data_IF_778105343171
#
_entry.id   IF_778105343171
#
_cell.length_a   1.000
_cell.length_b   1.000
_cell.length_c   1.000
_cell.angle_alpha   90.00
_cell.angle_beta   90.00
_cell.angle_gamma   90.00
#
_symmetry.space_group_name_H-M   'P 1'
#
loop_
_entity.id
_entity.type
_entity.pdbx_description
1 polymer ?
#
# COMPACT_ATOMS: atom_id res chain seq x y z
N UNK A 1 -5.16 -19.75 -25.05
CA UNK A 1 -6.09 -20.01 -23.64
C UNK A 1 -4.92 -19.23 -22.30
N UNK A 2 -4.27 -18.54 -22.91
CA UNK A 2 -3.28 -17.59 -22.14
C UNK A 2 -3.36 -16.30 -21.66
N UNK A 3 -4.17 -15.66 -22.58
CA UNK A 3 -4.29 -14.20 -22.75
C UNK A 3 -5.24 -13.55 -21.37
N UNK A 4 -6.43 -14.70 -20.84
CA UNK A 4 -6.94 -14.55 -19.93
C UNK A 4 -6.74 -14.91 -18.86
N UNK A 5 -5.71 -15.43 -18.31
CA UNK A 5 -4.80 -15.31 -17.15
C UNK A 5 -4.32 -14.53 -16.68
N UNK A 6 -3.88 -13.48 -17.59
CA UNK A 6 -2.67 -12.13 -17.40
C UNK A 6 -3.69 -11.16 -17.33
N UNK A 7 -5.14 -11.28 -17.86
CA UNK A 7 -6.12 -10.31 -17.49
C UNK A 7 -6.69 -10.41 -16.26
N UNK A 8 -6.94 -11.44 -15.79
CA UNK A 8 -7.45 -11.90 -14.23
C UNK A 8 -6.11 -11.41 -13.14
N UNK A 9 -4.97 -11.49 -13.07
CA UNK A 9 -4.30 -10.90 -12.55
C UNK A 9 -4.17 -9.53 -12.87
N UNK A 10 -3.98 -8.66 -13.63
CA UNK A 10 -3.84 -7.55 -13.76
C UNK A 10 -5.26 -6.77 -12.82
N UNK A 11 -6.46 -7.21 -12.85
CA UNK A 11 -7.48 -6.43 -12.55
C UNK A 11 -7.52 -7.12 -11.05
N UNK A 12 -6.54 -8.34 -10.34
CA UNK A 12 -6.33 -8.60 -9.08
C UNK A 12 -5.16 -7.19 -8.31
N UNK A 13 -4.47 -7.00 -9.37
CA UNK A 13 -3.90 -6.17 -9.00
C UNK A 13 -3.86 -4.69 -8.61
N UNK A 14 -5.29 -4.87 -9.59
CA UNK A 14 -5.91 -2.94 -9.63
C UNK A 14 -6.79 -2.66 -8.77
N UNK A 15 -7.07 -4.34 -7.82
CA UNK A 15 -8.08 -3.97 -7.11
C UNK A 15 -7.45 -4.12 -5.65
N UNK A 16 -6.09 -4.29 -5.45
CA UNK A 16 -5.51 -4.10 -3.99
C UNK A 16 -5.34 -2.80 -3.54
N UNK A 17 -5.43 -1.77 -4.66
CA UNK A 17 -5.56 -0.38 -3.76
C UNK A 17 -7.09 -0.08 -3.98
N UNK A 18 -7.96 -0.71 -4.19
CA UNK A 18 -9.44 -0.48 -4.34
C UNK A 18 -9.69 -0.40 -2.83
N UNK A 19 -10.25 0.76 -2.66
CA UNK A 19 -11.07 0.88 -1.30
C UNK A 19 -12.52 0.47 -1.14
N UNK A 20 -12.62 -1.41 -0.89
CA UNK A 20 -13.84 -1.54 -1.08
C UNK A 20 -14.64 -2.38 0.21
N UNK A 21 -13.44 -2.55 1.21
CA UNK A 21 -13.72 -3.23 2.09
C UNK A 21 -14.31 -1.92 3.38
N UNK A 22 -15.43 -2.18 4.08
CA UNK A 22 -16.05 -1.39 4.88
C UNK A 22 -14.97 -1.79 6.20
N UNK A 23 -14.99 -1.40 7.41
CA UNK A 23 -14.26 -1.31 8.57
C UNK A 23 -14.16 -2.59 9.33
N UNK A 24 -15.77 -3.13 9.51
CA UNK A 24 -16.07 -4.59 10.41
C UNK A 24 -15.42 -5.29 9.24
N UNK A 25 -15.20 -5.89 8.27
CA UNK A 25 -14.20 -6.71 7.77
C UNK A 25 -12.87 -6.08 7.21
N UNK A 26 -12.49 -5.15 7.31
CA UNK A 26 -11.08 -4.76 7.39
C UNK A 26 -10.43 -4.79 8.76
N UNK A 27 -11.56 -4.95 10.06
CA UNK A 27 -10.85 -5.54 11.58
C UNK A 27 -10.78 -7.18 11.75
N UNK A 28 -11.94 -7.79 10.48
CA UNK A 28 -11.89 -9.05 10.85
C UNK A 28 -10.55 -10.14 10.16
N UNK A 29 -10.18 -9.34 8.48
CA UNK A 29 -9.35 -9.46 8.32
C UNK A 29 -7.42 -9.13 8.45
N UNK A 30 -7.66 -7.77 9.35
CA UNK A 30 -6.86 -7.09 9.68
C UNK A 30 -6.31 -8.39 11.15
N UNK A 31 -7.09 -8.91 11.78
CA UNK A 31 -7.14 -8.98 13.00
C UNK A 31 -7.43 -8.24 14.54
N UNK A 32 -7.79 -7.19 14.31
CA UNK A 32 -7.98 -5.84 15.01
C UNK A 32 -9.00 -5.49 15.31
N UNK A 33 -9.20 -4.59 16.71
CA UNK A 33 -10.27 -4.29 16.72
C UNK A 33 -11.03 -3.00 15.93
N UNK A 34 -12.06 -2.66 15.60
CA UNK A 34 -12.53 -1.54 14.90
C UNK A 34 -12.16 -0.15 15.54
N UNK A 35 -11.79 0.28 16.56
CA UNK A 35 -11.30 1.01 17.30
C UNK A 35 -9.92 1.47 17.02
N UNK A 36 -9.24 0.22 16.99
CA UNK A 36 -7.59 0.95 16.81
C UNK A 36 -7.88 0.63 14.96
N UNK A 37 -8.50 0.39 14.51
CA UNK A 37 -8.44 0.67 12.46
C UNK A 37 -8.55 2.32 12.78
N UNK A 38 -9.61 2.52 13.54
CA UNK A 38 -10.13 4.16 13.57
C UNK A 38 -8.92 5.20 14.65
N UNK A 39 -8.07 4.45 15.53
CA UNK A 39 -7.01 5.28 16.26
C UNK A 39 -5.54 4.97 15.21
N UNK A 40 -5.84 4.13 14.01
CA UNK A 40 -4.86 4.32 13.28
C UNK A 40 -4.58 5.60 12.12
N UNK A 41 -6.08 5.33 11.63
CA UNK A 41 -6.16 6.40 10.83
C UNK A 41 -6.14 7.44 11.18
N UNK A 42 -6.55 7.93 12.71
CA UNK A 42 -6.47 9.24 13.28
C UNK A 42 -4.76 9.96 12.97
N UNK A 43 -4.26 8.49 13.23
CA UNK A 43 -2.71 9.00 13.57
C UNK A 43 -1.90 9.18 12.58
N UNK A 44 -2.61 8.67 11.49
CA UNK A 44 -2.21 8.64 9.78
C UNK A 44 -1.27 7.13 9.59
N UNK A 45 -1.33 6.38 10.46
CA UNK A 45 -0.36 5.05 9.96
C UNK A 45 -1.31 4.64 9.24
N UNK A 46 -2.44 4.66 8.88
CA UNK A 46 -3.12 4.27 7.44
C UNK A 46 -4.00 5.23 6.75
N UNK A 47 -4.36 4.92 6.10
CA UNK A 47 -5.28 6.48 5.18
C UNK A 47 -6.47 5.38 4.31
N UNK A 48 -7.79 5.36 4.90
CA UNK A 48 -8.53 4.38 4.11
C UNK A 48 -9.17 6.09 2.96
N UNK A 49 -9.82 4.72 2.25
CA UNK A 49 -10.46 5.80 1.52
C UNK A 49 -11.76 6.35 2.11
N UNK A 50 -12.63 6.98 1.26
CA UNK A 50 -13.85 7.75 2.14
C UNK A 50 -14.84 7.72 0.71
N UNK A 51 -16.56 7.20 1.56
CA UNK A 51 -17.22 7.00 0.42
C UNK A 51 -17.73 8.41 0.49
N UNK A 52 -19.01 8.92 -0.17
CA UNK A 52 -20.20 10.08 -0.46
C UNK A 52 -20.35 10.43 1.46
N UNK A 53 -20.75 9.08 1.96
CA UNK A 53 -20.95 8.82 3.43
C UNK A 53 -20.06 9.72 4.30
N UNK A 54 -19.16 10.22 4.02
CA UNK A 54 -17.57 9.82 4.85
C UNK A 54 -17.35 8.34 5.31
N UNK A 55 -18.02 6.89 5.52
CA UNK A 55 -17.28 5.94 5.75
C UNK A 55 -16.53 5.10 5.25
N UNK A 56 -15.21 5.36 6.06
CA UNK A 56 -14.10 4.40 5.56
C UNK A 56 -14.19 3.44 5.15
N UNK A 57 -12.95 3.29 3.79
CA UNK A 57 -13.07 2.06 2.83
C UNK A 57 -11.73 1.68 2.81
N UNK A 58 -11.39 0.18 3.13
CA UNK A 58 -9.92 0.03 3.10
C UNK A 58 -10.11 -0.89 2.08
N UNK A 59 -8.57 -0.61 1.54
CA UNK A 59 -8.21 -1.67 0.78
C UNK A 59 -7.14 -2.80 1.00
N UNK A 60 -7.08 -3.62 -0.13
CA UNK A 60 -6.01 -4.87 0.93
C UNK A 60 -4.57 -4.30 1.06
N UNK A 61 -4.11 -3.39 0.71
CA UNK A 61 -3.16 -2.40 0.94
C UNK A 61 -3.27 -1.69 2.35
N UNK A 62 -3.98 -1.79 2.36
CA UNK A 62 -4.37 -1.08 4.15
C UNK A 62 -4.14 -1.66 5.19
N UNK A 63 -5.01 -3.09 4.70
CA UNK A 63 -5.25 -4.47 5.35
C UNK A 63 -4.09 -4.83 5.47
N UNK A 64 -2.77 -5.29 4.80
CA UNK A 64 -1.54 -5.38 4.86
C UNK A 64 -0.22 -4.30 5.66
N UNK A 65 -0.74 -3.08 5.47
CA UNK A 65 -0.24 -2.28 6.30
C UNK A 65 -0.65 -2.37 7.76
N UNK A 66 -2.04 -2.33 7.91
CA UNK A 66 -2.34 -2.67 9.62
C UNK A 66 -1.56 -3.51 10.06
N UNK A 67 -1.68 -4.79 9.65
CA UNK A 67 -1.14 -5.61 9.91
C UNK A 67 0.61 -5.63 10.67
N UNK A 68 1.50 -4.98 9.07
CA UNK A 68 2.50 -4.70 9.36
C UNK A 68 2.71 -3.93 10.82
N UNK A 69 1.77 -2.81 11.09
CA UNK A 69 1.68 -1.84 12.16
C UNK A 69 1.85 -2.35 13.52
N UNK A 70 0.86 -3.15 13.23
CA UNK A 70 1.04 -4.06 14.33
C UNK A 70 1.65 -5.04 14.83
N UNK A 71 2.59 -5.87 14.20
CA UNK A 71 3.88 -6.30 13.91
C UNK A 71 4.73 -5.88 14.93
N UNK A 72 5.23 -4.22 14.36
CA UNK A 72 5.62 -3.04 14.41
C UNK A 72 5.57 -2.73 16.28
N UNK A 73 4.49 -2.72 16.38
CA UNK A 73 3.85 -2.53 17.97
C UNK A 73 4.31 -3.52 19.08
N UNK A 74 3.84 -4.75 18.16
CA UNK A 74 4.70 -5.59 19.02
C UNK A 74 5.89 -6.15 19.14
N UNK A 75 6.90 -5.57 18.51
CA UNK A 75 8.04 -5.30 18.33
C UNK A 75 8.76 -3.93 19.59
N UNK A 76 7.67 -3.33 20.05
CA UNK A 76 8.23 -2.38 20.91
C UNK A 76 8.01 -0.83 20.34
N UNK A 77 7.73 -0.53 19.01
CA UNK A 77 8.27 0.22 18.32
C UNK A 77 7.10 1.69 18.45
N UNK A 78 7.19 2.71 18.84
CA UNK A 78 6.24 3.82 19.07
C UNK A 78 5.56 4.11 17.54
N UNK A 79 4.52 4.67 18.04
CA UNK A 79 3.59 5.05 17.01
C UNK A 79 4.42 6.21 15.98
N UNK A 80 5.18 6.99 16.65
CA UNK A 80 5.94 7.79 15.74
C UNK A 80 6.80 7.43 14.52
N UNK A 81 7.68 5.94 15.61
CA UNK A 81 8.68 5.60 15.33
C UNK A 81 8.16 4.91 13.60
N UNK A 82 6.80 4.00 13.86
CA UNK A 82 5.71 3.22 12.57
C UNK A 82 5.71 4.16 11.44
N UNK A 83 5.29 5.77 11.97
CA UNK A 83 4.91 6.63 11.09
C UNK A 83 5.95 6.64 9.99
N UNK A 84 7.23 6.99 10.67
CA UNK A 84 8.42 7.31 10.27
C UNK A 84 9.08 6.46 9.07
N UNK A 85 8.81 4.78 9.63
CA UNK A 85 9.50 3.92 8.86
C UNK A 85 8.72 3.60 8.10
N UNK A 86 7.35 3.98 7.80
CA UNK A 86 6.21 3.30 6.64
C UNK A 86 6.65 4.91 5.33
N UNK A 87 7.03 6.28 6.18
CA UNK A 87 7.21 7.22 5.74
C UNK A 87 8.29 7.23 4.69
N UNK A 88 9.36 6.59 4.87
CA UNK A 88 10.73 5.76 4.73
C UNK A 88 10.54 4.99 3.71
N UNK A 89 9.96 3.97 4.15
CA UNK A 89 9.83 2.94 3.33
C UNK A 89 8.91 3.12 1.48
N UNK A 90 8.34 4.06 1.94
CA UNK A 90 7.40 4.51 0.61
C UNK A 90 8.32 5.56 -0.51
N UNK A 91 8.98 6.09 0.20
CA UNK A 91 10.36 6.87 -0.25
C UNK A 91 11.32 6.39 -0.94
N UNK A 92 11.45 5.24 -0.56
CA UNK A 92 12.28 4.25 -0.90
C UNK A 92 12.14 3.42 -2.00
N UNK A 93 10.66 3.11 -1.71
CA UNK A 93 9.96 2.69 -2.80
C UNK A 93 9.81 3.61 -4.42
N UNK A 94 9.30 4.76 -4.18
CA UNK A 94 9.28 6.03 -5.13
C UNK A 94 10.62 5.40 -5.97
N UNK A 95 11.68 5.74 -5.16
CA UNK A 95 12.84 6.70 -5.61
C UNK A 95 13.13 5.14 -6.65
N UNK A 96 13.08 4.05 -6.02
CA UNK A 96 13.36 2.58 -6.65
C UNK A 96 12.95 2.72 -8.16
N UNK A 97 11.71 2.93 -8.10
CA UNK A 97 10.56 3.47 -9.22
C UNK A 97 11.34 4.56 -10.49
N UNK A 98 11.85 5.51 -9.55
CA UNK A 98 12.67 6.34 -10.73
C UNK A 98 13.77 5.96 -10.73
N UNK A 99 14.90 4.94 -10.44
CA UNK A 99 16.16 4.73 -10.61
C UNK A 99 15.70 3.49 -11.64
N UNK A 100 14.55 2.67 -11.62
CA UNK A 100 14.48 1.80 -12.59
C UNK A 100 13.94 2.78 -14.38
N UNK A 101 13.20 3.42 -13.95
CA UNK A 101 12.32 4.62 -15.27
C UNK A 101 14.31 5.11 -15.55
N UNK A 102 14.87 5.91 -14.98
CA UNK A 102 16.24 6.75 -15.39
C UNK A 102 17.27 5.04 -16.22
N UNK A 103 17.26 3.82 -15.61
CA UNK A 103 18.15 3.04 -15.84
C UNK A 103 17.83 3.03 -17.61
N UNK A 104 16.18 2.41 -17.50
CA UNK A 104 15.59 2.63 -18.97
C UNK A 104 16.10 3.48 -19.88
N UNK A 105 16.03 4.99 -19.53
CA UNK A 105 16.12 6.13 -20.88
C UNK A 105 17.58 5.85 -20.71
N UNK A 106 18.44 5.13 -19.99
CA UNK A 106 19.90 5.75 -20.30
C UNK A 106 20.41 4.36 -21.37
N UNK A 107 19.70 3.04 -20.63
CA UNK A 107 19.87 2.16 -21.74
C UNK A 107 19.06 2.30 -23.64
N UNK A 108 18.54 2.91 -23.38
CA UNK A 108 17.56 3.85 -25.11
C UNK A 108 18.48 5.00 -25.59
N UNK A 109 18.83 5.29 -24.24
CA UNK A 109 20.23 6.57 -25.30
C UNK A 109 21.42 6.15 -25.74
N UNK A 110 21.62 5.05 -24.92
CA UNK A 110 23.37 4.71 -25.58
C UNK A 110 23.08 3.34 -26.70
N UNK A 111 21.89 3.16 -27.11
CA UNK A 111 21.47 2.16 -28.40
C UNK A 111 21.48 3.34 -29.12
N UNK A 112 20.97 4.30 -29.05
CA UNK A 112 20.65 5.22 -30.35
C UNK A 112 22.36 6.01 -30.28
N UNK A 113 23.07 6.25 -29.27
CA UNK A 113 24.27 6.61 -30.36
C UNK A 113 25.34 5.81 -30.74
N UNK A 114 25.18 4.06 -30.63
CA UNK A 114 25.81 3.20 -31.20
C UNK A 114 25.38 2.80 -32.85
N UNK A 115 24.48 3.00 -32.70
CA UNK A 115 23.81 3.11 -33.96
C UNK A 115 23.94 4.40 -35.70
#
# INVERSE_FOLDING_TARGET
MSEGKDLEKKINELDEEAAVYVISVAAELSGLHPQTLRQYDRLGLVSPGRTSGRNRRYSLRDIALLRNVTKLVDEGINHVGIKRIIELESAMANLSIEVAKLRIEVDELMKKENK
#
